data_IF_044258565946
#
_entry.id   IF_044258565946
#
_cell.length_a   1.000
_cell.length_b   1.000
_cell.length_c   1.000
_cell.angle_alpha   90.00
_cell.angle_beta   90.00
_cell.angle_gamma   90.00
#
_symmetry.space_group_name_H-M   'P 1'
#
loop_
_entity.id
_entity.type
_entity.pdbx_description
1 polymer ?
#
# COMPACT_ATOMS: atom_id res chain seq x y z
N UNK A 1 39.68 -51.74 -12.54
CA UNK A 1 39.39 -50.84 -12.15
C UNK A 1 39.49 -50.88 -10.73
N UNK A 2 40.34 -49.67 -10.50
CA UNK A 2 40.32 -49.81 -8.73
C UNK A 2 39.96 -48.00 -8.26
N UNK A 3 38.79 -48.69 -7.70
CA UNK A 3 37.79 -47.64 -7.32
C UNK A 3 38.64 -47.09 -5.77
N UNK A 4 39.36 -45.82 -6.01
CA UNK A 4 39.76 -44.95 -4.17
C UNK A 4 38.35 -44.85 -3.68
N UNK A 5 38.72 -45.64 -2.29
CA UNK A 5 37.50 -45.47 -1.11
C UNK A 5 38.08 -44.07 -0.30
N UNK A 6 37.33 -43.06 -0.33
CA UNK A 6 37.07 -41.83 0.13
C UNK A 6 37.58 -42.11 1.69
N UNK A 7 38.55 -41.44 1.93
CA UNK A 7 39.05 -41.35 3.46
C UNK A 7 38.22 -40.25 4.22
N UNK A 8 37.40 -40.72 5.02
CA UNK A 8 36.87 -40.15 6.23
C UNK A 8 37.79 -39.82 6.96
N UNK A 9 38.94 -39.09 7.08
CA UNK A 9 38.95 -38.70 8.45
C UNK A 9 38.27 -37.76 9.27
N UNK A 10 37.82 -37.95 10.26
CA UNK A 10 37.00 -37.36 11.60
C UNK A 10 37.40 -36.00 11.26
N UNK A 11 36.67 -34.53 10.63
CA UNK A 11 37.06 -33.53 10.70
C UNK A 11 36.65 -33.10 12.36
N UNK A 12 37.25 -32.80 13.58
CA UNK A 12 37.04 -32.12 14.56
C UNK A 12 35.69 -31.51 14.14
N UNK A 13 34.65 -31.45 15.27
CA UNK A 13 33.53 -30.49 14.86
C UNK A 13 34.06 -29.29 15.44
N UNK A 14 33.83 -27.71 14.73
CA UNK A 14 34.28 -26.65 14.88
C UNK A 14 32.87 -26.06 15.46
N UNK A 15 32.84 -26.26 16.91
CA UNK A 15 31.81 -25.41 18.14
C UNK A 15 32.36 -23.82 17.92
N UNK A 16 32.99 -23.35 16.88
CA UNK A 16 33.29 -22.11 16.94
C UNK A 16 32.17 -22.01 15.42
N UNK A 17 32.65 -22.35 14.97
CA UNK A 17 31.82 -22.55 13.24
C UNK A 17 29.96 -21.56 13.27
N UNK A 18 30.07 -20.45 12.75
CA UNK A 18 28.94 -19.74 12.94
C UNK A 18 28.09 -20.48 12.26
N UNK A 19 26.72 -20.93 12.63
CA UNK A 19 26.10 -21.19 11.62
C UNK A 19 25.48 -20.33 9.98
N UNK A 20 25.02 -21.37 9.30
CA UNK A 20 24.52 -20.50 8.13
C UNK A 20 23.48 -19.34 8.51
N UNK A 21 23.37 -18.21 7.78
CA UNK A 21 22.33 -17.68 8.21
C UNK A 21 21.11 -17.37 6.85
N UNK A 22 19.64 -18.04 7.44
CA UNK A 22 19.01 -18.42 6.26
C UNK A 22 18.20 -16.95 5.99
N UNK A 23 17.46 -16.97 4.96
CA UNK A 23 17.02 -15.25 4.43
C UNK A 23 15.33 -16.28 4.51
N UNK A 24 14.86 -17.30 3.84
CA UNK A 24 13.91 -17.50 3.51
C UNK A 24 13.80 -19.16 3.71
N UNK A 25 12.24 -19.84 3.97
CA UNK A 25 12.16 -20.77 3.93
C UNK A 25 12.21 -21.98 2.71
N UNK A 26 12.50 -21.01 1.90
CA UNK A 26 13.11 -21.98 0.38
C UNK A 26 14.39 -22.39 0.32
N UNK A 27 15.13 -21.65 0.88
CA UNK A 27 16.43 -21.72 1.25
C UNK A 27 17.26 -23.24 1.77
N UNK A 28 16.30 -24.01 2.56
CA UNK A 28 15.88 -25.22 2.97
C UNK A 28 15.62 -26.32 1.51
N UNK A 29 15.48 -26.23 0.40
CA UNK A 29 15.10 -26.79 -0.81
C UNK A 29 16.52 -26.90 -1.69
N UNK A 30 17.42 -25.75 -1.72
CA UNK A 30 18.57 -25.91 -2.37
C UNK A 30 19.28 -27.32 -2.31
N UNK A 31 19.78 -28.31 -3.07
CA UNK A 31 20.10 -29.45 -3.23
C UNK A 31 22.07 -29.27 -3.22
N UNK A 32 22.66 -28.60 -2.34
CA UNK A 32 23.63 -28.38 -2.40
C UNK A 32 24.19 -29.39 -1.43
N UNK A 33 25.03 -30.70 -2.13
CA UNK A 33 25.11 -31.74 -1.61
C UNK A 33 26.31 -31.39 -0.38
N UNK A 34 26.57 -30.27 -0.02
CA UNK A 34 26.82 -29.73 1.09
C UNK A 34 26.24 -29.54 2.06
N UNK A 35 24.88 -29.03 1.72
CA UNK A 35 24.30 -28.74 2.99
C UNK A 35 22.98 -30.02 3.68
N UNK A 36 22.66 -30.95 1.99
CA UNK A 36 22.18 -31.72 2.58
C UNK A 36 23.15 -33.38 3.52
N UNK A 37 24.11 -33.16 3.83
CA UNK A 37 24.86 -33.87 4.53
C UNK A 37 25.28 -33.43 6.02
N UNK A 38 24.90 -32.28 6.17
CA UNK A 38 24.85 -31.25 7.29
C UNK A 38 23.62 -31.28 8.16
N UNK A 39 21.94 -31.65 7.41
CA UNK A 39 20.76 -31.60 7.21
C UNK A 39 20.29 -32.81 8.41
N UNK A 40 21.09 -34.39 7.54
CA UNK A 40 21.17 -35.58 8.08
C UNK A 40 21.74 -36.02 9.56
N UNK A 41 22.80 -35.27 9.40
CA UNK A 41 23.68 -35.35 10.59
C UNK A 41 23.00 -34.65 12.07
N UNK A 42 22.08 -33.52 11.57
CA UNK A 42 21.06 -33.15 12.75
C UNK A 42 20.07 -33.32 12.80
N UNK A 43 19.24 -34.35 12.30
CA UNK A 43 17.74 -34.82 12.21
C UNK A 43 18.09 -36.34 13.14
N UNK A 44 19.16 -36.62 13.16
CA UNK A 44 19.29 -38.06 14.22
C UNK A 44 19.43 -37.08 16.07
N UNK A 45 19.29 -35.87 16.32
CA UNK A 45 19.87 -35.49 17.81
C UNK A 45 19.08 -34.68 18.19
N UNK A 46 17.89 -34.00 17.45
CA UNK A 46 16.97 -33.21 18.16
C UNK A 46 15.82 -33.89 18.25
N UNK A 47 15.35 -34.89 18.73
CA UNK A 47 14.23 -35.68 19.01
C UNK A 47 13.62 -35.48 20.24
N UNK A 48 13.91 -34.17 20.72
CA UNK A 48 14.03 -34.75 22.38
C UNK A 48 13.64 -32.51 22.79
N UNK A 49 12.55 -32.12 23.21
CA UNK A 49 12.36 -30.97 23.73
C UNK A 49 11.21 -29.63 22.79
N UNK A 50 10.79 -30.07 23.26
CA UNK A 50 9.32 -29.36 22.91
C UNK A 50 9.78 -27.40 23.36
N UNK A 51 9.30 -26.75 22.53
CA UNK A 51 8.45 -25.28 22.95
C UNK A 51 9.27 -24.10 23.66
N UNK A 52 8.53 -22.97 23.10
CA UNK A 52 9.24 -21.79 23.53
C UNK A 52 8.51 -20.93 24.02
N UNK A 53 9.83 -19.27 24.69
CA UNK A 53 9.01 -18.70 24.63
C UNK A 53 10.00 -16.94 25.06
N UNK A 54 9.31 -16.29 24.71
CA UNK A 54 10.20 -14.58 24.65
C UNK A 54 10.31 -14.25 25.30
N UNK A 55 11.23 -13.48 25.65
CA UNK A 55 11.32 -11.92 26.20
C UNK A 55 12.56 -11.62 26.62
N UNK A 56 13.46 -10.59 26.14
CA UNK A 56 13.41 -9.30 25.92
C UNK A 56 13.71 -8.41 27.23
N UNK A 57 14.82 -8.03 26.97
CA UNK A 57 15.23 -6.46 27.70
C UNK A 57 16.40 -6.70 29.00
N UNK A 58 17.43 -6.38 28.45
CA UNK A 58 18.42 -5.09 29.16
C UNK A 58 18.60 -5.18 30.65
N UNK A 59 19.72 -5.67 31.57
CA UNK A 59 20.40 -4.56 32.19
C UNK A 59 21.49 -5.13 32.64
N UNK A 60 22.50 -4.28 32.10
CA UNK A 60 23.45 -3.78 33.20
C UNK A 60 24.09 -4.54 34.39
N UNK A 61 25.52 -4.43 34.10
CA UNK A 61 26.48 -4.09 35.59
C UNK A 61 27.85 -4.63 34.72
N UNK A 62 28.91 -3.84 35.07
CA UNK A 62 30.31 -3.66 35.86
C UNK A 62 30.84 -4.97 35.78
N UNK A 63 32.33 -4.67 34.97
CA UNK A 63 33.30 -5.62 34.66
C UNK A 63 34.50 -5.14 33.89
N UNK A 64 35.64 -4.92 34.58
CA UNK A 64 37.10 -4.07 33.87
C UNK A 64 37.79 -5.14 32.82
N UNK A 65 38.38 -4.59 31.93
CA UNK A 65 38.93 -5.37 30.79
C UNK A 65 38.94 -5.08 28.79
N UNK A 66 39.92 -4.45 28.90
CA UNK A 66 40.16 -4.05 27.40
C UNK A 66 40.46 -5.08 26.88
N UNK A 67 39.44 -5.07 25.41
CA UNK A 67 40.50 -5.43 24.01
C UNK A 67 40.15 -4.42 23.41
N UNK A 68 40.63 -3.45 22.64
CA UNK A 68 40.80 -2.79 20.98
C UNK A 68 39.52 -3.14 20.65
N UNK A 69 38.27 -2.54 20.05
CA UNK A 69 37.53 -3.10 19.37
C UNK A 69 37.81 -3.00 18.09
N UNK A 70 38.61 -3.93 17.32
CA UNK A 70 38.61 -3.67 15.91
C UNK A 70 38.17 -4.82 15.19
N UNK A 71 37.03 -4.66 15.15
CA UNK A 71 35.84 -5.42 13.75
C UNK A 71 34.45 -4.07 13.48
N UNK A 72 34.75 -3.30 12.89
CA UNK A 72 33.58 -2.41 12.66
C UNK A 72 32.52 -2.89 12.72
N UNK A 73 31.33 -2.95 13.63
CA UNK A 73 29.90 -3.41 13.94
C UNK A 73 29.48 -2.60 13.26
N UNK A 74 29.44 -2.98 11.43
CA UNK A 74 29.12 -2.83 10.40
C UNK A 74 27.65 -2.84 10.21
N UNK A 75 26.46 -2.63 11.12
CA UNK A 75 25.19 -2.61 11.38
C UNK A 75 24.79 -2.70 9.88
N UNK A 76 24.75 -4.33 9.40
CA UNK A 76 24.65 -4.48 7.73
C UNK A 76 22.54 -3.94 7.93
N UNK A 77 23.04 -2.86 7.11
CA UNK A 77 21.67 -2.53 6.41
C UNK A 77 20.86 -3.17 5.76
N UNK A 78 19.85 -3.45 6.25
CA UNK A 78 18.91 -4.31 5.88
C UNK A 78 18.28 -4.04 4.12
N UNK A 79 18.46 -4.98 3.15
CA UNK A 79 18.37 -5.02 1.82
C UNK A 79 16.52 -4.45 1.46
N UNK A 80 15.87 -3.66 1.25
CA UNK A 80 14.32 -4.33 0.86
C UNK A 80 14.21 -5.74 -0.02
N UNK A 81 13.26 -6.26 0.44
CA UNK A 81 13.02 -7.13 -0.82
C UNK A 81 12.09 -6.48 -1.64
N UNK A 82 11.88 -7.37 -3.36
CA UNK A 82 11.27 -6.86 -4.12
C UNK A 82 10.17 -8.09 -4.53
N UNK A 83 8.90 -8.16 -4.92
CA UNK A 83 7.92 -8.86 -5.18
C UNK A 83 7.51 -8.74 -6.68
N UNK A 84 7.34 -9.83 -7.44
CA UNK A 84 6.94 -9.32 -9.05
C UNK A 84 5.56 -9.14 -8.67
N UNK A 85 5.01 -8.17 -9.49
CA UNK A 85 3.34 -8.38 -9.91
C UNK A 85 2.85 -8.56 -11.10
N UNK A 86 1.87 -9.76 -10.47
CA UNK A 86 1.59 -10.72 -11.80
C UNK A 86 0.38 -9.95 -12.86
N UNK A 87 0.11 -8.73 -11.78
CA UNK A 87 -0.86 -7.49 -13.11
C UNK A 87 -0.18 -6.89 -13.35
N UNK A 88 1.02 -6.61 -13.38
CA UNK A 88 1.57 -5.53 -13.94
C UNK A 88 1.26 -4.89 -15.28
N UNK A 89 1.71 -6.15 -16.00
CA UNK A 89 1.60 -5.79 -17.28
C UNK A 89 0.27 -5.67 -17.94
N UNK A 90 -0.99 -5.67 -17.10
CA UNK A 90 -2.30 -5.60 -17.44
C UNK A 90 -2.82 -4.30 -16.90
N UNK A 91 -2.05 -3.71 -15.81
CA UNK A 91 -2.45 -2.53 -15.19
C UNK A 91 -1.85 -1.10 -15.56
N UNK A 92 -0.53 -1.66 -15.95
CA UNK A 92 0.15 -0.63 -17.24
C UNK A 92 0.58 -1.00 -18.84
N UNK A 93 -0.06 -0.56 -19.47
CA UNK A 93 -0.07 -0.84 -20.43
C UNK A 93 1.40 0.27 -21.16
N UNK A 94 2.10 -0.24 -22.52
CA UNK A 94 3.20 0.00 -22.86
C UNK A 94 2.73 1.04 -24.26
N UNK A 95 2.07 2.49 -23.72
CA UNK A 95 1.27 3.36 -24.80
C UNK A 95 2.60 4.51 -25.18
N UNK A 96 3.50 4.80 -24.56
CA UNK A 96 4.24 5.62 -24.43
C UNK A 96 5.04 5.22 -25.82
N UNK A 97 5.60 6.46 -26.44
CA UNK A 97 5.89 6.58 -28.00
C UNK A 97 7.06 7.47 -28.08
N UNK A 98 8.46 7.07 -27.16
CA UNK A 98 9.49 8.07 -27.02
C UNK A 98 10.01 9.08 -28.09
N UNK A 99 9.31 10.70 -28.06
CA UNK A 99 10.24 11.29 -28.72
C UNK A 99 11.83 12.05 -29.37
N UNK A 100 11.51 12.01 -30.45
CA UNK A 100 13.08 12.43 -30.89
C UNK A 100 13.29 13.21 -30.54
N UNK A 101 13.41 14.09 -29.74
CA UNK A 101 13.78 15.26 -28.82
C UNK A 101 13.74 14.74 -27.28
N UNK A 102 14.62 16.07 -26.72
CA UNK A 102 13.88 15.55 -24.83
C UNK A 102 12.91 16.20 -24.66
N UNK A 103 12.28 15.38 -24.06
CA UNK A 103 10.94 15.78 -22.79
C UNK A 103 10.95 17.05 -22.09
N UNK A 104 10.08 18.00 -22.99
CA UNK A 104 10.11 19.63 -22.01
C UNK A 104 8.80 19.10 -20.87
N UNK A 105 9.02 18.99 -19.65
CA UNK A 105 8.12 19.18 -19.10
C UNK A 105 6.75 20.19 -18.65
N UNK A 106 5.18 20.20 -19.48
CA UNK A 106 4.41 20.95 -19.19
C UNK A 106 3.58 20.55 -17.98
N UNK A 107 3.39 21.00 -16.96
CA UNK A 107 2.47 20.79 -15.78
C UNK A 107 1.52 19.90 -16.07
N UNK A 108 1.66 18.71 -15.51
CA UNK A 108 0.95 17.34 -15.54
C UNK A 108 -0.60 18.00 -15.96
N UNK A 109 -1.44 18.98 -15.29
CA UNK A 109 -2.48 19.51 -14.78
C UNK A 109 -2.99 20.64 -15.79
N UNK A 110 -2.04 20.91 -16.58
CA UNK A 110 -2.52 21.99 -17.20
C UNK A 110 -2.92 21.71 -18.64
N UNK A 111 -2.85 20.56 -19.16
CA UNK A 111 -3.34 20.24 -20.91
C UNK A 111 -4.28 18.75 -21.15
N UNK A 112 -4.70 18.26 -20.28
CA UNK A 112 -5.36 16.98 -20.74
C UNK A 112 -6.83 16.86 -19.80
N UNK A 113 -7.52 17.48 -20.50
CA UNK A 113 -9.00 16.72 -19.85
C UNK A 113 -9.22 17.52 -18.47
N UNK A 114 -10.94 17.12 -18.19
CA UNK A 114 -11.23 17.90 -17.04
C UNK A 114 -10.65 16.20 -16.00
N UNK A 115 -9.82 16.92 -14.95
CA UNK A 115 -9.28 16.27 -13.92
C UNK A 115 -10.29 15.83 -12.92
N UNK A 116 -10.41 14.25 -12.39
CA UNK A 116 -11.02 13.95 -11.59
C UNK A 116 -9.74 12.96 -10.65
N UNK A 117 -10.13 13.21 -9.78
CA UNK A 117 -9.13 12.72 -8.42
C UNK A 117 -9.66 11.66 -7.33
N UNK A 118 -10.70 11.45 -7.52
CA UNK A 118 -11.78 10.28 -7.08
C UNK A 118 -11.66 8.82 -7.96
N UNK A 119 -10.78 7.96 -7.67
CA UNK A 119 -10.69 6.56 -8.05
C UNK A 119 -12.07 5.50 -7.10
N UNK A 120 -12.51 5.10 -7.64
CA UNK A 120 -13.53 3.68 -6.82
C UNK A 120 -12.76 2.86 -6.40
N UNK A 121 -13.58 3.16 -5.09
CA UNK A 121 -13.49 1.93 -4.25
C UNK A 121 -13.86 0.35 -4.34
N UNK A 122 -13.58 -0.11 -3.65
CA UNK A 122 -14.43 -1.79 -3.53
C UNK A 122 -15.83 -1.84 -3.36
N UNK A 123 -16.89 -0.62 -2.38
CA UNK A 123 -18.02 -0.42 -2.15
C UNK A 123 -18.64 0.53 -3.32
N UNK A 124 -17.66 1.00 -4.01
CA UNK A 124 -18.47 1.79 -4.79
C UNK A 124 -18.77 0.62 -6.57
N UNK A 125 -17.36 -0.30 -6.56
CA UNK A 125 -17.33 -1.16 -7.84
C UNK A 125 -18.82 -2.19 -7.48
N UNK A 126 -18.83 -2.79 -5.90
CA UNK A 126 -19.86 -3.24 -5.67
C UNK A 126 -21.09 -2.81 -6.07
N UNK A 127 -21.70 -1.38 -5.67
CA UNK A 127 -23.25 -0.60 -5.62
C UNK A 127 -22.89 -0.83 -7.15
N UNK A 128 -21.85 0.00 -8.66
CA UNK A 128 -22.10 0.14 -9.77
C UNK A 128 -22.80 -1.40 -10.54
N UNK A 129 -21.65 -2.64 -10.01
CA UNK A 129 -22.58 -3.96 -10.84
C UNK A 129 -23.98 -4.02 -10.35
N UNK A 130 -23.79 -3.86 -8.99
CA UNK A 130 -25.91 -4.30 -8.60
C UNK A 130 -26.57 -3.36 -9.16
N UNK A 131 -26.18 -1.71 -9.63
CA UNK A 131 -26.96 -0.37 -9.60
C UNK A 131 -27.27 -0.97 -11.57
N UNK A 132 -26.30 -1.22 -12.54
CA UNK A 132 -26.56 -1.78 -13.75
C UNK A 132 -27.25 -2.90 -13.84
N UNK A 133 -27.22 -3.97 -13.36
CA UNK A 133 -27.25 -5.58 -13.28
C UNK A 133 -26.86 -5.95 -14.70
N UNK A 134 -27.88 -6.48 -15.62
CA UNK A 134 -27.91 -6.55 -16.81
C UNK A 134 -27.69 -5.29 -17.68
N UNK A 135 -27.71 -4.26 -17.44
CA UNK A 135 -28.04 -2.61 -18.40
C UNK A 135 -26.75 -2.05 -18.01
N UNK A 136 -25.75 -1.76 -18.65
CA UNK A 136 -24.76 -0.79 -19.00
C UNK A 136 -25.40 0.90 -18.82
N UNK A 137 -26.34 1.11 -17.70
CA UNK A 137 -27.07 2.29 -17.25
C UNK A 137 -25.82 2.98 -16.72
N UNK A 138 -24.75 2.94 -16.54
CA UNK A 138 -23.78 3.69 -15.95
C UNK A 138 -22.27 3.01 -15.79
N UNK A 139 -21.03 4.18 -16.65
CA UNK A 139 -19.73 3.61 -16.77
C UNK A 139 -18.90 4.08 -15.44
N UNK A 140 -17.87 3.01 -14.88
CA UNK A 140 -17.23 3.27 -14.12
C UNK A 140 -16.65 5.06 -13.83
N UNK A 141 -15.59 5.41 -14.78
CA UNK A 141 -15.77 6.84 -15.04
C UNK A 141 -16.49 7.81 -14.73
N UNK A 142 -17.33 7.86 -15.03
CA UNK A 142 -18.91 8.59 -14.93
C UNK A 142 -19.19 8.75 -14.04
N UNK A 143 -19.09 7.45 -12.98
CA UNK A 143 -19.09 7.01 -11.29
C UNK A 143 -18.40 8.11 -10.34
N UNK A 144 -17.28 8.04 -11.05
CA UNK A 144 -15.96 8.79 -10.63
C UNK A 144 -16.44 10.20 -10.79
N UNK A 145 -16.29 10.42 -11.86
CA UNK A 145 -16.97 12.43 -11.97
C UNK A 145 -18.03 12.74 -11.29
N UNK A 146 -18.66 11.61 -11.38
CA UNK A 146 -20.33 12.41 -10.56
C UNK A 146 -20.38 11.89 -8.62
N UNK A 147 -19.29 11.31 -8.19
CA UNK A 147 -18.77 11.15 -6.84
C UNK A 147 -17.79 12.42 -6.70
N UNK A 148 -16.96 12.47 -7.46
CA UNK A 148 -15.81 13.89 -7.07
C UNK A 148 -16.61 15.26 -6.96
N UNK A 149 -17.54 15.11 -8.09
CA UNK A 149 -17.73 16.67 -8.27
C UNK A 149 -19.17 16.87 -7.47
N UNK A 150 -19.56 15.82 -6.71
CA UNK A 150 -20.75 16.24 -5.54
C UNK A 150 -20.23 16.28 -4.30
N UNK A 151 -18.99 15.60 -4.27
CA UNK A 151 -18.23 16.20 -3.24
C UNK A 151 -17.80 17.48 -2.99
N UNK A 152 -17.06 18.22 -4.60
CA UNK A 152 -16.74 19.38 -4.15
C UNK A 152 -18.05 20.22 -4.20
N UNK A 153 -19.16 20.00 -4.47
CA UNK A 153 -20.17 20.78 -4.72
C UNK A 153 -20.64 20.73 -3.19
N UNK A 154 -20.92 19.89 -2.34
CA UNK A 154 -20.93 19.35 -1.06
C UNK A 154 -20.02 20.74 0.31
N UNK A 155 -18.52 20.22 -0.57
CA UNK A 155 -17.69 21.34 0.27
C UNK A 155 -18.16 22.60 0.00
N UNK A 156 -18.25 23.34 -1.50
CA UNK A 156 -18.61 24.59 -1.62
C UNK A 156 -19.84 25.04 -0.88
N UNK A 157 -21.08 24.34 -0.81
CA UNK A 157 -21.94 24.59 0.02
C UNK A 157 -21.88 24.35 1.52
N UNK A 158 -20.90 23.94 2.24
CA UNK A 158 -20.22 23.91 3.58
C UNK A 158 -19.69 25.23 3.56
N UNK A 159 -18.49 26.01 2.84
CA UNK A 159 -18.17 26.90 2.82
C UNK A 159 -18.92 27.99 2.50
N UNK A 160 -20.20 28.12 2.38
CA UNK A 160 -20.65 28.95 2.14
C UNK A 160 -21.54 29.06 3.04
N UNK A 161 -21.98 27.85 3.71
CA UNK A 161 -23.00 28.12 5.38
C UNK A 161 -22.19 28.63 6.21
N UNK A 162 -20.71 28.92 5.89
CA UNK A 162 -19.76 29.05 7.15
C UNK A 162 -19.81 28.00 7.83
N UNK A 163 -20.10 26.75 7.69
CA UNK A 163 -19.83 25.20 7.99
C UNK A 163 -18.38 24.54 7.62
N UNK A 164 -17.52 25.37 8.15
CA UNK A 164 -16.06 25.09 7.59
C UNK A 164 -15.31 24.04 9.30
N UNK A 165 -15.88 23.42 9.32
CA UNK A 165 -15.13 22.64 10.50
C UNK A 165 -13.99 21.74 9.96
N UNK A 166 -12.91 22.15 10.32
CA UNK A 166 -12.03 21.48 10.80
C UNK A 166 -12.19 19.86 10.85
N UNK A 167 -11.73 18.44 9.84
CA UNK A 167 -12.74 17.42 9.01
C UNK A 167 -12.29 16.80 10.60
N UNK A 168 -11.60 16.94 11.62
CA UNK A 168 -11.51 16.04 12.45
C UNK A 168 -11.92 16.66 13.92
N UNK A 169 -12.64 17.69 14.11
CA UNK A 169 -13.66 17.86 15.21
C UNK A 169 -15.11 17.51 15.47
N UNK A 170 -15.36 16.64 14.12
CA UNK A 170 -17.17 16.33 14.65
C UNK A 170 -17.83 15.93 12.83
N UNK A 171 -18.82 14.80 13.36
CA UNK A 171 -19.15 14.88 12.17
C UNK A 171 -19.45 15.84 11.30
N UNK A 172 -19.63 15.59 9.80
CA UNK A 172 -19.20 16.70 8.88
C UNK A 172 -20.98 16.41 7.46
N UNK A 173 -21.60 17.76 8.13
CA UNK A 173 -22.98 17.17 7.51
C UNK A 173 -23.03 17.16 6.00
N UNK A 174 -23.85 16.85 5.21
CA UNK A 174 -24.30 16.85 3.68
C UNK A 174 -25.12 18.04 3.90
N UNK A 175 -25.03 18.96 2.89
CA UNK A 175 -25.57 20.44 2.75
C UNK A 175 -26.25 20.37 1.12
N UNK A 176 -25.43 20.11 0.38
CA UNK A 176 -25.93 19.54 -0.93
C UNK A 176 -27.29 19.21 -1.03
N UNK A 177 -28.21 20.20 -2.03
CA UNK A 177 -29.48 19.28 -1.79
C UNK A 177 -29.02 19.12 -3.32
N UNK A 178 -30.59 17.84 -3.78
CA UNK A 178 -30.63 16.65 -5.11
C UNK A 178 -30.81 18.10 -5.87
N UNK A 179 -31.67 18.51 -6.11
CA UNK A 179 -32.43 19.85 -7.25
C UNK A 179 -31.01 20.75 -7.57
N UNK A 180 -30.02 21.60 -6.92
CA UNK A 180 -28.96 21.96 -6.38
C UNK A 180 -27.84 21.69 -7.24
N UNK A 181 -27.43 19.78 -7.01
CA UNK A 181 -26.89 19.33 -7.32
C UNK A 181 -26.80 18.84 -9.06
N UNK A 182 -28.17 18.70 -9.24
CA UNK A 182 -28.87 18.56 -10.22
C UNK A 182 -28.57 19.58 -11.27
N UNK A 183 -28.87 20.89 -11.13
CA UNK A 183 -28.85 22.37 -11.78
C UNK A 183 -27.23 22.31 -12.11
N UNK A 184 -26.25 22.08 -11.09
CA UNK A 184 -25.38 22.23 -11.64
C UNK A 184 -24.22 21.09 -12.21
N UNK A 185 -24.79 20.22 -12.36
CA UNK A 185 -24.33 18.92 -13.06
C UNK A 185 -25.35 18.56 -14.51
N UNK A 186 -25.93 19.62 -14.50
CA UNK A 186 -26.60 19.18 -15.90
C UNK A 186 -25.96 19.23 -17.40
N UNK A 187 -25.02 19.54 -17.18
CA UNK A 187 -23.86 19.74 -18.48
C UNK A 187 -23.58 18.15 -18.65
N UNK A 188 -23.55 17.36 -17.71
CA UNK A 188 -22.84 15.98 -18.02
C UNK A 188 -23.73 14.58 -18.81
N UNK A 189 -25.09 15.33 -19.17
CA UNK A 189 -26.08 14.80 -19.22
C UNK A 189 -26.69 13.36 -19.06
N UNK A 190 -26.40 12.99 -18.00
CA UNK A 190 -26.63 11.95 -17.19
C UNK A 190 -28.69 11.67 -17.24
N UNK A 191 -29.23 11.19 -17.28
CA UNK A 191 -30.42 10.30 -16.92
C UNK A 191 -31.00 10.85 -15.44
N UNK A 192 -32.19 11.34 -15.40
CA UNK A 192 -32.62 11.58 -14.39
C UNK A 192 -32.59 10.82 -12.91
N UNK A 193 -33.15 9.72 -13.41
CA UNK A 193 -32.85 8.43 -12.57
C UNK A 193 -31.84 7.91 -12.00
N UNK A 194 -30.24 8.01 -13.14
CA UNK A 194 -29.62 7.45 -12.68
C UNK A 194 -28.77 8.70 -11.94
N UNK A 195 -29.21 9.88 -11.67
CA UNK A 195 -28.49 11.06 -11.15
C UNK A 195 -29.00 10.91 -9.94
N UNK A 196 -30.13 10.44 -9.64
CA UNK A 196 -31.10 10.27 -8.74
C UNK A 196 -30.33 9.41 -7.52
N UNK A 197 -30.31 8.12 -8.46
CA UNK A 197 -29.72 7.41 -7.46
C UNK A 197 -28.03 7.50 -7.15
N UNK A 198 -27.80 8.03 -7.89
CA UNK A 198 -25.80 8.19 -7.62
C UNK A 198 -25.98 9.33 -6.26
N UNK A 199 -27.04 9.92 -6.36
CA UNK A 199 -26.86 11.28 -5.37
C UNK A 199 -27.33 10.44 -4.11
N UNK A 200 -28.71 9.40 -4.09
CA UNK A 200 -28.87 8.68 -3.02
C UNK A 200 -27.35 7.92 -2.44
N UNK A 201 -26.96 7.12 -3.40
CA UNK A 201 -25.58 6.13 -3.05
C UNK A 201 -24.46 7.12 -2.08
N UNK A 202 -24.10 8.80 -2.81
CA UNK A 202 -23.05 9.52 -2.31
C UNK A 202 -23.50 9.90 -1.40
N UNK A 203 -24.59 10.74 -0.91
CA UNK A 203 -25.58 10.89 0.61
C UNK A 203 -25.46 10.12 1.23
N UNK A 204 -25.77 8.89 0.99
CA UNK A 204 -25.76 7.68 2.20
C UNK A 204 -23.94 6.99 2.56
N UNK A 205 -23.89 6.95 2.10
CA UNK A 205 -22.46 6.84 1.68
C UNK A 205 -21.56 7.74 3.17
N UNK A 206 -21.99 9.24 2.57
CA UNK A 206 -21.35 10.11 3.62
C UNK A 206 -21.91 10.48 4.82
N UNK A 207 -22.87 10.43 4.81
CA UNK A 207 -24.34 10.01 6.18
C UNK A 207 -23.77 8.58 7.16
N UNK A 208 -22.99 7.89 6.53
CA UNK A 208 -22.66 6.69 7.27
C UNK A 208 -20.74 7.12 7.58
N UNK A 209 -20.40 7.68 6.82
CA UNK A 209 -19.00 7.83 7.21
C UNK A 209 -18.60 9.23 7.60
N UNK A 210 -19.38 10.14 8.07
CA UNK A 210 -19.60 11.58 8.59
C UNK A 210 -18.04 11.98 8.25
N UNK A 211 -17.18 11.79 6.89
CA UNK A 211 -15.99 12.43 6.69
C UNK A 211 -16.03 12.54 5.09
N UNK A 212 -15.63 13.61 4.43
CA UNK A 212 -15.40 13.35 2.91
C UNK A 212 -14.60 12.24 2.51
N UNK A 213 -15.28 11.89 1.28
CA UNK A 213 -15.01 10.49 0.69
C UNK A 213 -13.51 11.01 0.22
N UNK A 214 -13.34 12.28 -0.50
CA UNK A 214 -11.58 12.43 -0.62
C UNK A 214 -11.11 12.46 -0.23
N UNK A 215 -10.04 11.57 0.39
CA UNK A 215 -8.96 12.01 1.16
C UNK A 215 -7.72 12.90 0.41
N UNK A 216 -8.23 14.48 1.13
CA UNK A 216 -7.33 14.75 1.42
C UNK A 216 -5.94 14.64 1.84
N UNK A 217 -4.81 14.84 1.65
CA UNK A 217 -3.59 14.42 2.44
C UNK A 217 -3.67 16.18 3.51
N UNK A 218 -3.75 15.26 5.03
CA UNK A 218 -3.72 16.98 5.44
C UNK A 218 -2.12 17.07 5.48
N UNK A 219 -2.41 18.15 5.73
CA UNK A 219 -0.93 18.88 5.97
C UNK A 219 -0.66 18.46 7.48
N UNK A 220 0.40 17.74 8.15
CA UNK A 220 0.56 17.54 9.33
C UNK A 220 0.82 18.58 10.05
N UNK A 221 -0.03 19.01 10.90
CA UNK A 221 0.00 20.07 11.60
C UNK A 221 1.11 20.69 12.44
N UNK A 222 2.11 21.11 11.32
CA UNK A 222 3.03 21.69 11.87
C UNK A 222 3.19 23.21 11.76
N UNK A 223 2.31 23.63 13.01
CA UNK A 223 2.38 25.09 13.02
C UNK A 223 3.52 25.80 12.61
N UNK A 224 3.29 26.97 12.14
CA UNK A 224 3.86 28.38 11.87
C UNK A 224 3.91 28.81 10.28
N UNK A 225 3.07 29.99 9.97
CA UNK A 225 3.45 31.01 9.32
C UNK A 225 4.34 30.89 8.00
N UNK A 226 4.35 31.39 7.10
CA UNK A 226 4.75 32.44 6.06
C UNK A 226 3.62 33.16 5.17
N UNK A 227 3.46 34.73 5.93
CA UNK A 227 3.39 35.70 5.65
C UNK A 227 4.72 35.85 5.24
N UNK A 228 4.97 36.30 3.84
CA UNK A 228 5.46 37.33 3.38
C UNK A 228 5.12 37.72 1.99
#
# INVERSE_FOLDING_TARGET
MAMSRLSFRPRPLDIHKKLPILKSAREFEDDDPTAAAVAVARAGVLLRQSAPELTAATTATEGEGNPTPTKKNIQEIPTPQFDAVDTYERDYTRTFAQPTCYIRGRGARAEIGEFVEYDLDNEDEDWLEDFNNERKNLNPEKLEVLLFKLEILDHKARERAGAITPTFIGPVPVLLQLDAAMEALQYLSVRYGVFQAVYSYWKDKRERWQKPILRRLQVSTISSVCLF
#
